data_IF_835564747767
#
_entry.id   IF_835564747767
#
_cell.length_a   1.000
_cell.length_b   1.000
_cell.length_c   1.000
_cell.angle_alpha   90.00
_cell.angle_beta   90.00
_cell.angle_gamma   90.00
#
_symmetry.space_group_name_H-M   'P 1'
#
loop_
_entity.id
_entity.type
_entity.pdbx_description
1 polymer ?
#
# COMPACT_ATOMS: atom_id res chain seq x y z
N UNK A 1 -18.81 1.72 20.16
CA UNK A 1 -17.44 2.42 19.68
C UNK A 1 -16.87 1.10 18.06
N UNK A 2 -17.01 0.26 18.23
CA UNK A 2 -17.13 -0.64 17.07
C UNK A 2 -17.73 0.25 15.91
N UNK A 3 -18.94 0.22 16.40
CA UNK A 3 -20.41 0.17 15.26
C UNK A 3 -19.80 1.54 14.82
N UNK A 4 -19.79 2.56 15.55
CA UNK A 4 -19.28 4.31 15.50
C UNK A 4 -17.97 4.28 14.31
N UNK A 5 -17.15 3.11 14.63
CA UNK A 5 -15.98 3.39 13.16
C UNK A 5 -16.50 2.34 12.12
N UNK A 6 -17.07 1.35 12.06
CA UNK A 6 -17.81 1.01 10.88
C UNK A 6 -18.59 1.85 10.04
N UNK A 7 -19.46 2.56 10.70
CA UNK A 7 -20.44 3.61 10.44
C UNK A 7 -19.59 5.24 9.55
N UNK A 8 -18.34 5.13 10.02
CA UNK A 8 -17.93 6.59 9.80
C UNK A 8 -16.78 5.42 8.61
N UNK A 9 -16.15 4.79 8.47
CA UNK A 9 -15.37 3.92 7.49
C UNK A 9 -16.07 3.95 6.91
N UNK A 10 -17.94 3.58 6.15
CA UNK A 10 -18.47 3.21 5.36
C UNK A 10 -18.70 4.76 4.70
N UNK A 11 -18.89 5.58 5.74
CA UNK A 11 -19.55 7.23 5.24
C UNK A 11 -18.12 7.39 4.23
N UNK A 12 -17.22 7.61 4.73
CA UNK A 12 -15.88 8.03 4.09
C UNK A 12 -15.40 7.22 2.87
N UNK A 13 -15.67 6.21 3.10
CA UNK A 13 -15.53 4.89 1.59
C UNK A 13 -16.51 5.64 0.59
N UNK A 14 -18.02 5.68 0.70
CA UNK A 14 -18.80 6.02 -0.68
C UNK A 14 -18.37 7.35 -0.99
N UNK A 15 -17.76 8.18 0.09
CA UNK A 15 -17.29 9.52 -0.52
C UNK A 15 -16.29 9.68 -1.39
N UNK A 16 -15.50 8.62 -0.86
CA UNK A 16 -13.98 8.57 -1.25
C UNK A 16 -13.87 7.45 -2.67
N UNK A 17 -15.31 7.26 -2.83
CA UNK A 17 -15.29 5.94 -4.01
C UNK A 17 -16.22 6.92 -5.39
N UNK A 18 -15.22 6.94 -6.00
CA UNK A 18 -15.74 8.17 -7.08
C UNK A 18 -15.39 7.04 -8.80
N UNK A 19 -15.35 6.05 -8.58
CA UNK A 19 -15.52 4.74 -10.01
C UNK A 19 -17.29 5.05 -10.35
N UNK A 20 -17.32 4.92 -11.47
CA UNK A 20 -18.23 4.92 -12.09
C UNK A 20 -18.15 6.14 -13.49
N UNK A 21 -17.13 6.08 -14.34
CA UNK A 21 -16.49 7.34 -14.80
C UNK A 21 -15.55 7.12 -16.03
N UNK A 22 -15.80 6.77 -16.94
CA UNK A 22 -14.25 6.53 -18.13
C UNK A 22 -13.87 8.08 -18.53
N UNK A 23 -12.72 7.92 -19.10
CA UNK A 23 -11.72 7.23 -18.69
C UNK A 23 -10.85 6.80 -17.09
N UNK A 24 -11.10 7.42 -15.94
CA UNK A 24 -10.53 7.54 -14.68
C UNK A 24 -10.68 5.81 -14.35
N UNK A 25 -11.88 5.35 -14.67
CA UNK A 25 -12.26 3.85 -14.05
C UNK A 25 -10.65 3.22 -15.27
N UNK A 26 -10.42 3.08 -16.10
CA UNK A 26 -9.61 2.47 -16.58
C UNK A 26 -8.56 2.86 -16.00
N UNK A 27 -7.99 3.81 -15.93
CA UNK A 27 -6.62 4.92 -15.62
C UNK A 27 -6.46 4.33 -14.11
N UNK A 28 -7.04 4.35 -13.07
CA UNK A 28 -7.34 4.12 -11.44
C UNK A 28 -6.97 2.16 -11.84
N UNK A 29 -7.41 1.79 -12.39
CA UNK A 29 -7.50 0.08 -12.65
C UNK A 29 -5.92 -0.35 -13.11
N UNK A 30 -5.63 0.39 -14.16
CA UNK A 30 -4.12 0.39 -14.62
C UNK A 30 -3.10 0.72 -13.27
N UNK A 31 -3.60 1.88 -12.71
CA UNK A 31 -2.63 2.18 -10.98
C UNK A 31 -2.48 0.99 -10.27
N UNK A 32 -3.56 0.63 -10.65
CA UNK A 32 -2.95 -0.64 -9.41
C UNK A 32 -1.74 -1.88 -9.36
N UNK A 33 -1.79 -1.92 -11.06
CA UNK A 33 -0.90 -3.16 -10.83
C UNK A 33 0.63 -2.66 -11.06
N UNK A 34 1.53 -3.52 -10.21
CA UNK A 34 2.97 -2.91 -9.94
C UNK A 34 3.43 -2.78 -11.16
N UNK A 35 3.32 -3.81 -12.15
CA UNK A 35 4.50 -3.56 -13.55
C UNK A 35 3.95 -2.31 -14.06
N UNK A 36 3.20 -1.09 -14.49
CA UNK A 36 2.74 0.42 -14.46
C UNK A 36 4.05 0.89 -13.87
N UNK A 37 4.57 0.45 -12.52
CA UNK A 37 5.16 1.29 -11.73
C UNK A 37 6.28 1.11 -11.77
N UNK A 38 6.90 -0.14 -12.91
CA UNK A 38 7.96 -0.51 -13.31
C UNK A 38 9.33 0.74 -13.15
N UNK A 39 8.70 1.77 -14.26
CA UNK A 39 10.05 2.96 -14.43
C UNK A 39 10.48 3.67 -13.44
N UNK A 40 8.95 3.85 -12.39
CA UNK A 40 9.38 4.74 -11.03
C UNK A 40 10.45 3.63 -10.17
N UNK A 41 10.21 2.20 -10.15
CA UNK A 41 10.86 1.41 -9.54
C UNK A 41 12.51 1.43 -9.89
N UNK A 42 12.90 1.28 -11.16
CA UNK A 42 13.58 1.55 -11.73
C UNK A 42 14.82 2.12 -11.77
N UNK A 43 13.86 3.50 -11.74
CA UNK A 43 14.34 5.12 -11.39
C UNK A 43 14.95 5.25 -9.95
N UNK A 44 14.45 4.66 -9.07
CA UNK A 44 14.63 4.77 -7.60
C UNK A 44 15.90 3.93 -7.53
N UNK A 45 16.35 2.34 -8.07
CA UNK A 45 17.00 1.61 -8.73
C UNK A 45 18.53 2.41 -9.11
N UNK A 46 18.19 2.99 -9.79
CA UNK A 46 19.46 3.99 -10.35
C UNK A 46 20.08 5.01 -9.79
N UNK A 47 18.83 5.63 -8.58
CA UNK A 47 19.36 6.40 -7.42
C UNK A 47 19.83 5.88 -6.68
N UNK A 48 19.67 4.75 -5.78
CA UNK A 48 20.20 3.79 -5.16
C UNK A 48 21.53 3.78 -5.81
N UNK A 49 21.83 3.08 -7.03
CA UNK A 49 23.39 2.72 -7.67
C UNK A 49 23.85 4.15 -7.62
N UNK A 50 23.65 5.21 -8.33
CA UNK A 50 24.15 6.62 -8.31
C UNK A 50 24.66 6.57 -7.22
N UNK A 51 24.33 6.72 -5.58
CA UNK A 51 24.28 6.71 -4.42
C UNK A 51 25.74 5.89 -3.82
N UNK A 52 25.30 4.63 -4.18
CA UNK A 52 26.10 3.98 -3.01
C UNK A 52 26.77 2.63 -4.06
N UNK A 53 26.80 3.06 -5.22
CA UNK A 53 27.20 2.41 -6.54
C UNK A 53 26.92 0.51 -6.07
N UNK A 54 28.02 -0.40 -6.02
CA UNK A 54 27.58 -1.71 -5.73
C UNK A 54 26.97 -2.08 -4.09
N UNK A 55 27.03 -1.43 -3.54
CA UNK A 55 26.26 -1.39 -2.08
C UNK A 55 24.76 -1.33 -2.27
N UNK A 56 24.29 -0.29 -3.40
CA UNK A 56 22.81 -0.55 -4.23
C UNK A 56 22.37 -1.88 -3.69
N UNK A 57 23.17 -2.87 -3.79
CA UNK A 57 21.93 -4.33 -3.70
C UNK A 57 21.38 -4.83 -2.23
N UNK A 58 22.65 -4.11 -1.45
CA UNK A 58 22.16 -4.48 0.01
C UNK A 58 20.85 -3.93 0.29
N UNK A 59 20.65 -2.31 -0.27
CA UNK A 59 19.61 -1.33 0.02
C UNK A 59 18.32 -2.12 -0.82
N UNK A 60 18.38 -2.51 -2.08
CA UNK A 60 17.68 -3.43 -2.85
C UNK A 60 17.06 -4.82 -2.20
N UNK A 61 17.86 -5.31 -1.55
CA UNK A 61 17.32 -6.99 -0.78
C UNK A 61 16.47 -6.00 0.59
N UNK A 62 17.21 -5.10 1.45
CA UNK A 62 16.41 -4.82 2.41
C UNK A 62 14.82 -4.64 1.75
N UNK A 63 14.87 -3.52 0.91
CA UNK A 63 14.04 -3.01 0.57
C UNK A 63 12.71 -3.66 -0.10
N UNK A 64 13.06 -5.60 -0.49
CA UNK A 64 12.67 -6.25 -1.29
C UNK A 64 11.94 -7.52 -0.02
N UNK A 65 13.06 -7.36 1.20
CA UNK A 65 12.71 -7.73 2.55
C UNK A 65 11.66 -7.14 3.18
N UNK A 66 11.78 -5.91 3.18
CA UNK A 66 10.70 -5.14 4.49
C UNK A 66 9.44 -5.15 3.55
N UNK A 67 9.19 -5.32 2.08
CA UNK A 67 7.81 -5.56 1.67
C UNK A 67 7.18 -7.32 1.53
N UNK A 68 8.40 -7.85 1.71
CA UNK A 68 8.04 -9.49 1.59
C UNK A 68 7.27 -9.93 2.71
N UNK A 69 8.27 -8.94 4.26
CA UNK A 69 7.78 -9.58 5.39
C UNK A 69 6.24 -8.55 5.76
N UNK A 70 6.12 -7.60 5.24
CA UNK A 70 5.18 -6.42 5.19
C UNK A 70 4.13 -7.48 4.47
N UNK A 71 4.13 -7.64 3.86
CA UNK A 71 2.99 -8.12 3.06
C UNK A 71 2.71 -10.04 3.31
N UNK A 72 3.43 -10.68 3.79
CA UNK A 72 3.43 -11.71 4.88
C UNK A 72 2.92 -11.51 6.19
N UNK A 73 3.09 -10.62 6.87
CA UNK A 73 2.24 -10.12 7.87
C UNK A 73 1.10 -9.64 8.03
N UNK A 74 0.63 -8.74 7.01
CA UNK A 74 -0.93 -8.34 6.15
C UNK A 74 -1.35 -9.63 5.92
N UNK A 75 -0.97 -10.06 4.83
CA UNK A 75 -1.62 -11.34 4.32
C UNK A 75 -2.01 -12.89 4.87
N UNK A 76 -0.69 -13.16 5.14
CA UNK A 76 -1.08 -14.53 6.03
C UNK A 76 -1.06 -14.45 7.39
N UNK A 77 -1.00 -13.11 8.34
CA UNK A 77 -0.92 -13.36 9.73
C UNK A 77 -2.67 -12.78 9.61
N UNK A 78 -2.27 -11.18 9.50
CA UNK A 78 -3.38 -10.45 10.07
C UNK A 78 -4.91 -10.66 9.84
N UNK A 79 -5.11 -10.83 7.81
CA UNK A 79 -6.04 -11.07 7.41
C UNK A 79 -6.70 -12.70 8.21
N UNK A 80 -6.16 -13.85 7.88
CA UNK A 80 -7.26 -14.27 8.78
C UNK A 80 -7.23 -14.42 10.48
N UNK A 81 -6.70 -13.42 11.08
CA UNK A 81 -6.89 -13.53 12.49
C UNK A 81 -8.28 -12.30 12.76
N UNK A 82 -7.73 -11.06 11.65
CA UNK A 82 -9.33 -10.10 11.86
C UNK A 82 -10.47 -10.61 10.99
N UNK A 83 -10.09 -11.37 9.68
CA UNK A 83 -11.34 -11.60 9.00
C UNK A 83 -12.63 -10.74 8.81
N UNK A 84 -12.20 -9.48 8.60
CA UNK A 84 -12.83 -8.23 7.86
C UNK A 84 -13.06 -8.19 7.12
N UNK A 85 -14.41 -8.38 6.16
CA UNK A 85 -14.96 -8.66 4.98
C UNK A 85 -14.99 -7.13 4.44
N UNK A 86 -14.58 -7.08 2.98
CA UNK A 86 -13.96 -6.13 1.97
C UNK A 86 -15.47 -5.44 1.82
N UNK A 87 -15.53 -4.25 1.45
CA UNK A 87 -17.24 -3.25 1.25
C UNK A 87 -17.52 -3.95 -0.19
N UNK A 88 -16.75 -4.32 -1.18
CA UNK A 88 -17.39 -5.35 -2.52
C UNK A 88 -17.89 -6.32 -2.08
N UNK A 89 -17.55 -7.19 -0.68
CA UNK A 89 -18.29 -8.60 -0.63
C UNK A 89 -19.14 -8.06 0.70
N UNK A 90 -19.71 -6.79 0.93
CA UNK A 90 -20.86 -6.51 2.39
C UNK A 90 -22.03 -6.39 1.09
N UNK A 91 -23.16 -7.90 1.47
CA UNK A 91 -24.46 -7.58 1.01
C UNK A 91 -25.06 -5.88 0.96
N UNK A 92 -24.64 -5.43 1.94
CA UNK A 92 -25.39 -3.67 2.41
C UNK A 92 -24.55 -2.57 1.76
N UNK A 93 -23.35 -2.69 0.94
CA UNK A 93 -22.71 -1.85 0.01
C UNK A 93 -22.49 -1.79 -0.91
N UNK A 94 -22.14 -3.38 -1.61
CA UNK A 94 -22.14 -3.74 -3.03
C UNK A 94 -23.12 -3.26 -3.96
N UNK A 95 -24.69 -2.40 -3.32
CA UNK A 95 -25.44 -1.76 -4.60
C UNK A 95 -24.92 -0.43 -4.48
N UNK A 96 -24.68 0.02 -3.43
CA UNK A 96 -23.81 1.66 -3.57
C UNK A 96 -22.13 1.36 -4.15
N UNK A 97 -21.19 0.20 -4.90
CA UNK A 97 -20.31 0.73 -5.35
C UNK A 97 -20.42 -0.02 -6.88
N UNK A 98 -19.54 0.91 -7.43
CA UNK A 98 -19.50 0.84 -9.40
C UNK A 98 -17.89 -0.10 -8.96
N UNK A 99 -18.13 -1.54 -9.24
CA UNK A 99 -16.73 -2.15 -9.20
C UNK A 99 -16.16 -2.16 -11.09
N UNK A 100 -15.40 -1.15 -10.90
CA UNK A 100 -14.43 -1.05 -11.76
C UNK A 100 -14.06 -2.65 -12.91
N UNK A 101 -14.39 -3.10 -13.78
CA UNK A 101 -14.22 -4.17 -14.76
C UNK A 101 -14.75 -5.47 -13.57
N UNK A 102 -15.73 -5.41 -12.74
CA UNK A 102 -16.24 -6.20 -11.81
C UNK A 102 -14.98 -7.02 -10.65
N UNK A 103 -13.86 -6.41 -10.57
CA UNK A 103 -13.04 -6.15 -9.80
C UNK A 103 -13.37 -6.06 -8.48
N UNK A 104 -13.73 -7.57 -7.24
CA UNK A 104 -13.82 -7.62 -6.34
C UNK A 104 -13.01 -7.25 -5.30
N UNK A 105 -11.78 -7.49 -5.78
CA UNK A 105 -10.68 -8.32 -4.98
C UNK A 105 -10.80 -9.78 -3.99
N UNK A 106 -10.12 -10.23 -3.04
CA UNK A 106 -10.12 -11.35 -1.95
C UNK A 106 -11.23 -10.97 -1.17
N UNK A 107 -11.88 -11.97 -0.11
CA UNK A 107 -12.77 -11.61 0.54
C UNK A 107 -12.74 -10.87 2.08
N UNK A 108 -11.23 -11.15 2.48
CA UNK A 108 -11.11 -9.94 3.69
C UNK A 108 -10.04 -8.67 3.27
N UNK A 109 -10.36 -7.94 3.97
CA UNK A 109 -9.95 -6.53 3.55
C UNK A 109 -8.61 -5.89 4.28
N UNK A 110 -8.54 -6.01 6.01
CA UNK A 110 -8.05 -5.64 6.64
C UNK A 110 -6.97 -6.90 7.07
N UNK A 111 -5.69 -6.15 7.12
CA UNK A 111 -5.31 -4.94 6.87
C UNK A 111 -4.99 -4.57 5.02
N UNK A 112 -4.88 -3.53 4.73
CA UNK A 112 -4.64 -3.42 3.22
C UNK A 112 -3.31 -3.45 3.10
N UNK A 113 -2.78 -4.73 2.20
CA UNK A 113 -1.73 -5.20 1.70
C UNK A 113 -0.66 -3.83 0.13
N UNK A 114 -1.57 -3.58 -0.64
CA UNK A 114 -1.50 -2.33 -1.28
C UNK A 114 -0.96 -1.35 -0.67
N UNK A 115 -1.58 -0.62 0.35
CA UNK A 115 -0.98 0.61 1.23
C UNK A 115 0.17 0.13 2.33
N UNK A 116 -0.10 -1.11 3.01
CA UNK A 116 1.21 -1.43 3.51
C UNK A 116 2.93 -1.82 2.83
N UNK A 117 2.14 -2.58 1.92
CA UNK A 117 3.64 -2.54 0.92
C UNK A 117 4.20 -1.17 0.15
N UNK A 118 3.07 -0.65 -0.25
CA UNK A 118 3.52 0.69 -0.93
C UNK A 118 4.31 1.97 0.38
N UNK A 119 3.36 1.44 1.33
CA UNK A 119 4.11 2.57 2.71
C UNK A 119 5.46 2.33 2.63
N UNK A 120 5.64 0.56 2.95
CA UNK A 120 7.09 -0.08 3.22
C UNK A 120 8.21 0.90 2.22
N UNK A 121 7.50 0.28 0.56
CA UNK A 121 8.64 0.99 -0.38
C UNK A 121 9.13 2.72 -0.20
N UNK A 122 7.90 3.31 0.02
CA UNK A 122 8.23 5.06 0.24
C UNK A 122 8.79 5.19 1.54
N UNK A 123 8.80 4.58 2.52
CA UNK A 123 9.48 4.76 3.91
C UNK A 123 10.49 3.91 3.47
N UNK A 124 11.49 3.23 2.77
CA UNK A 124 12.43 2.45 2.64
C UNK A 124 13.31 3.81 1.72
N UNK A 125 12.62 4.01 0.53
CA UNK A 125 13.08 5.06 -0.05
C UNK A 125 13.54 6.63 0.51
N UNK A 126 12.83 7.06 1.52
CA UNK A 126 13.10 7.94 2.26
C UNK A 126 14.08 7.88 3.08
N UNK A 127 14.14 6.92 4.05
CA UNK A 127 15.40 6.64 5.12
C UNK A 127 17.02 6.36 4.33
N UNK A 128 17.05 5.92 2.75
CA UNK A 128 17.70 5.29 2.33
C UNK A 128 18.70 6.13 1.41
N UNK A 129 17.18 6.99 0.28
CA UNK A 129 18.03 8.23 -0.35
C UNK A 129 18.50 9.20 0.40
N UNK A 130 17.61 9.68 1.26
CA UNK A 130 17.52 10.77 2.25
C UNK A 130 17.25 12.09 1.25
N UNK A 131 16.78 12.11 0.40
CA UNK A 131 16.50 13.64 -0.34
C UNK A 131 15.13 13.75 -0.35
N UNK A 132 14.95 14.79 0.06
CA UNK A 132 13.05 15.83 0.67
C UNK A 132 12.46 15.65 -0.57
N UNK A 133 12.66 15.79 -1.47
CA UNK A 133 12.29 15.76 -3.46
C UNK A 133 11.68 14.05 -3.38
N UNK A 134 12.59 13.51 -3.20
CA UNK A 134 12.51 12.17 -3.84
C UNK A 134 11.69 11.34 -2.82
N UNK A 135 11.70 11.91 -1.53
CA UNK A 135 10.90 11.26 -0.46
C UNK A 135 8.77 11.72 -1.24
N UNK A 136 9.34 12.86 -0.91
CA UNK A 136 7.59 13.89 -1.59
C UNK A 136 7.00 12.58 -2.86
N UNK A 137 7.98 12.43 -3.63
CA UNK A 137 7.52 11.77 -4.99
C UNK A 137 7.19 10.12 -4.43
N UNK A 138 7.78 9.45 -3.26
CA UNK A 138 7.70 8.17 -3.19
C UNK A 138 6.54 8.79 -1.95
N UNK A 139 6.12 9.03 -1.56
CA UNK A 139 5.10 9.45 -0.29
C UNK A 139 4.03 9.74 -1.29
N UNK A 140 3.83 10.55 -2.35
CA UNK A 140 2.77 10.53 -3.25
C UNK A 140 2.21 9.70 -3.86
N UNK A 141 3.33 9.06 -4.42
CA UNK A 141 3.33 7.55 -5.13
C UNK A 141 2.50 6.81 -4.20
N UNK A 142 2.62 6.27 -2.77
CA UNK A 142 2.16 6.04 -2.09
C UNK A 142 0.83 5.93 -1.75
N UNK A 143 0.61 7.08 -1.54
CA UNK A 143 -1.06 7.73 -1.29
C UNK A 143 -1.67 7.40 -2.58
N UNK A 144 -1.17 7.65 -4.16
CA UNK A 144 -2.19 7.47 -4.95
C UNK A 144 -2.41 6.23 -5.36
N UNK A 145 -1.39 5.15 -4.70
CA UNK A 145 -1.57 3.57 -5.20
C UNK A 145 -2.80 3.11 -4.03
N UNK A 146 -2.16 3.54 -2.35
CA UNK A 146 -3.05 3.49 -1.78
C UNK A 146 -4.90 3.83 -2.18
N UNK A 147 -4.90 5.10 -2.37
CA UNK A 147 -6.48 5.74 -2.83
C UNK A 147 -7.00 4.85 -4.20
N UNK A 148 -6.13 4.53 -5.22
CA UNK A 148 -6.80 3.45 -5.86
C UNK A 148 -7.33 2.47 -5.44
N UNK A 149 -7.30 1.75 -4.15
CA UNK A 149 -8.27 1.19 -2.97
C UNK A 149 -9.62 1.49 -2.75
N UNK A 150 -9.59 2.28 -2.29
CA UNK A 150 -10.99 3.45 -2.08
C UNK A 150 -11.46 2.93 -3.33
N UNK A 151 -10.87 4.07 -4.25
CA UNK A 151 -11.51 4.08 -5.43
C UNK A 151 -12.46 3.02 -5.94
N UNK A 152 -11.49 1.77 -5.88
CA UNK A 152 -12.32 0.31 -6.81
C UNK A 152 -13.26 -0.39 -5.55
N UNK A 153 -13.52 0.40 -4.78
CA UNK A 153 -14.83 -0.22 -3.20
C UNK A 153 -13.66 -1.17 -2.84
N UNK A 154 -12.41 -1.62 -2.75
CA UNK A 154 -12.01 -2.92 -2.26
C UNK A 154 -11.72 -3.04 -0.70
N UNK A 155 -11.45 -1.81 0.18
CA UNK A 155 -10.85 -1.63 1.02
C UNK A 155 -11.73 -0.24 1.69
N UNK A 156 -11.36 -0.17 2.95
CA UNK A 156 -12.16 0.54 4.19
C UNK A 156 -11.23 1.84 4.14
N UNK A 157 -11.14 3.00 4.47
CA UNK A 157 -10.11 4.05 4.92
C UNK A 157 -9.25 3.73 6.06
N UNK A 158 -10.50 2.53 6.61
CA UNK A 158 -9.19 2.09 8.24
C UNK A 158 -8.02 0.76 7.54
N UNK A 159 -8.66 0.21 6.67
CA UNK A 159 -7.68 -0.78 5.95
C UNK A 159 -6.27 -0.20 5.50
N UNK A 160 -6.44 1.25 5.05
CA UNK A 160 -5.14 1.62 4.12
C UNK A 160 -4.82 2.24 5.24
N UNK A 161 -5.26 3.05 6.26
CA UNK A 161 -4.80 3.72 7.27
C UNK A 161 -3.94 2.63 8.33
N UNK A 162 -4.29 1.54 8.90
CA UNK A 162 -3.83 0.38 9.30
C UNK A 162 -2.66 -0.51 8.07
N UNK A 163 -2.71 -0.79 7.35
CA UNK A 163 -1.71 -0.84 6.12
C UNK A 163 -0.68 -0.43 6.01
N UNK A 164 -0.51 1.10 6.34
CA UNK A 164 0.10 2.41 6.22
C UNK A 164 0.83 2.28 7.44
N UNK A 165 0.34 2.02 8.85
CA UNK A 165 1.28 1.99 10.24
C UNK A 165 2.01 0.56 9.95
N UNK A 166 1.46 -0.29 9.49
CA UNK A 166 2.17 -1.65 9.70
C UNK A 166 3.39 -1.24 8.00
N UNK A 167 3.51 -1.05 7.51
CA UNK A 167 4.32 -1.27 6.60
C UNK A 167 5.32 0.01 6.83
N UNK A 168 5.12 1.27 7.96
CA UNK A 168 6.21 1.77 8.30
C UNK A 168 6.87 1.29 9.42
N UNK A 169 6.03 0.77 10.52
CA UNK A 169 7.17 0.14 11.89
C UNK A 169 7.35 -0.97 11.36
N UNK A 170 7.18 -2.21 10.63
CA UNK A 170 7.88 -3.34 10.22
C UNK A 170 9.46 -2.72 9.06
N UNK A 171 8.98 -2.19 8.70
CA UNK A 171 10.43 -1.68 7.71
C UNK A 171 11.01 -0.78 8.37
N UNK A 172 10.62 -0.03 9.75
CA UNK A 172 11.43 1.01 10.65
C UNK A 172 12.48 -0.22 11.42
N UNK A 173 11.30 -1.19 11.54
CA UNK A 173 11.91 -2.08 12.77
C UNK A 173 13.27 -2.86 12.30
N UNK A 174 13.00 -3.85 10.70
CA UNK A 174 13.95 -3.75 10.23
C UNK A 174 15.12 -3.40 10.26
N UNK A 175 15.16 -1.65 9.52
CA UNK A 175 15.86 -0.93 9.69
C UNK A 175 16.62 -0.64 11.03
N UNK A 176 16.15 -0.59 12.08
CA UNK A 176 16.70 -0.46 13.29
C UNK A 176 17.74 -1.89 13.16
N UNK A 177 16.99 -2.77 13.22
CA UNK A 177 17.95 -3.94 13.31
C UNK A 177 19.02 -4.31 12.28
N UNK A 178 18.73 -4.12 11.20
CA UNK A 178 20.12 -4.28 10.27
C UNK A 178 21.33 -3.24 10.55
N UNK A 179 20.61 -2.04 11.21
CA UNK A 179 21.64 -1.47 12.05
C UNK A 179 22.54 -1.40 12.85
N UNK A 180 22.02 -2.50 13.97
CA UNK A 180 22.28 -2.98 15.04
C UNK A 180 23.46 -3.86 14.51
N UNK A 181 22.86 -4.68 13.78
CA UNK A 181 23.49 -5.80 13.23
C UNK A 181 24.99 -5.83 12.34
N UNK A 182 25.23 -4.20 11.84
CA UNK A 182 25.63 -4.04 10.75
C UNK A 182 25.92 -4.29 9.71
N UNK A 183 24.29 -4.71 9.50
CA UNK A 183 24.60 -5.62 7.79
C UNK A 183 24.13 -4.07 6.71
N UNK A 184 23.81 -2.79 7.37
CA UNK A 184 23.61 -1.76 6.62
C UNK A 184 24.65 -0.77 6.26
#
# INVERSE_FOLDING_TARGET
MRDAIDAWDRALLLRLHLAGHEPWDTLIYYATKTWVWLPLFLWWGYLLYRKYGRAAVRWSVFTLLAVGLTDFVCGRVLKPLVERRRPSHEEALRPALHLVRGYAGGTYGFPSNHAANSAAIAFSVAIVLRQRFITYIAVGWALLHSYTRLYLGVHYPTDVFAGWLIGIILTGSLYLLAKWRKAL
#
